data_IF_184106354161
#
_entry.id   IF_184106354161
#
_cell.length_a   1.000
_cell.length_b   1.000
_cell.length_c   1.000
_cell.angle_alpha   90.00
_cell.angle_beta   90.00
_cell.angle_gamma   90.00
#
_symmetry.space_group_name_H-M   'P 1'
#
loop_
_entity.id
_entity.type
_entity.pdbx_description
1 polymer ?
#
# COMPACT_ATOMS: atom_id res chain seq x y z
N UNK A 1 41.28 -3.17 -20.08
CA UNK A 1 40.86 -2.53 -18.93
C UNK A 1 39.65 -3.02 -19.42
N UNK A 2 38.86 -3.70 -18.38
CA UNK A 2 37.66 -4.20 -19.14
C UNK A 2 36.38 -2.94 -18.03
N UNK A 3 35.71 -2.83 -18.95
CA UNK A 3 34.83 -1.30 -18.20
C UNK A 3 33.78 -2.11 -18.05
N UNK A 4 33.49 -1.60 -16.61
CA UNK A 4 32.79 -2.20 -15.36
C UNK A 4 31.76 -1.54 -15.46
N UNK A 5 31.45 -0.37 -16.29
CA UNK A 5 30.10 -0.05 -16.26
C UNK A 5 28.89 -0.51 -17.38
N UNK A 6 29.10 -1.78 -18.04
CA UNK A 6 28.09 -2.44 -19.11
C UNK A 6 28.04 -3.83 -17.84
N UNK A 7 28.81 -4.06 -16.68
CA UNK A 7 27.91 -4.88 -15.67
C UNK A 7 26.68 -5.19 -15.68
N UNK A 8 25.55 -5.58 -15.79
CA UNK A 8 24.13 -5.60 -15.79
C UNK A 8 23.75 -6.00 -14.37
N UNK A 9 24.00 -4.67 -13.49
CA UNK A 9 23.55 -4.87 -12.55
C UNK A 9 22.32 -5.68 -12.14
N UNK A 10 22.44 -6.57 -11.12
CA UNK A 10 21.03 -7.66 -11.16
C UNK A 10 19.78 -7.28 -10.75
N UNK A 11 18.78 -7.41 -10.82
CA UNK A 11 16.91 -6.93 -10.43
C UNK A 11 17.31 -6.42 -8.86
N UNK A 12 18.24 -5.64 -8.19
CA UNK A 12 18.25 -5.06 -6.45
C UNK A 12 19.29 -4.15 -6.88
N UNK A 13 20.13 -3.55 -7.92
CA UNK A 13 20.71 -2.26 -7.50
C UNK A 13 20.05 -0.74 -7.83
N UNK A 14 18.78 -1.15 -7.94
CA UNK A 14 18.20 0.23 -7.83
C UNK A 14 17.50 1.08 -6.50
N UNK A 15 17.25 1.49 -6.02
CA UNK A 15 16.38 2.48 -4.93
C UNK A 15 15.54 1.71 -5.29
N UNK A 16 14.43 1.96 -6.06
CA UNK A 16 12.94 1.59 -6.70
C UNK A 16 12.92 -0.12 -5.77
N UNK A 17 13.54 -1.14 -6.20
CA UNK A 17 13.61 -2.58 -5.53
C UNK A 17 13.19 -2.79 -4.34
N UNK A 18 14.37 -1.91 -3.58
CA UNK A 18 14.14 -1.18 -1.89
C UNK A 18 12.86 -0.89 -1.92
N UNK A 19 12.16 -0.04 -2.66
CA UNK A 19 11.15 0.23 -2.22
C UNK A 19 9.77 -0.52 -2.29
N UNK A 20 9.77 -0.56 -3.64
CA UNK A 20 8.85 -2.07 -4.39
C UNK A 20 8.62 -3.10 -2.67
N UNK A 21 10.22 -3.38 -2.66
CA UNK A 21 10.52 -4.81 -1.13
C UNK A 21 9.49 -4.07 -0.04
N UNK A 22 9.70 -3.15 0.55
CA UNK A 22 9.16 -2.04 1.22
C UNK A 22 8.07 -1.98 1.53
N UNK A 23 7.12 -1.65 0.32
CA UNK A 23 5.55 -1.61 0.22
C UNK A 23 4.78 -2.75 0.29
N UNK A 24 5.88 -3.68 -0.32
CA UNK A 24 5.08 -5.11 -0.45
C UNK A 24 4.99 -6.17 1.64
N UNK A 25 6.14 -5.33 2.22
CA UNK A 25 6.08 -5.65 3.49
C UNK A 25 5.23 -4.99 4.49
N UNK A 26 5.12 -3.71 3.85
CA UNK A 26 4.39 -2.69 4.54
C UNK A 26 3.13 -3.23 4.71
N UNK A 27 2.53 -3.52 3.55
CA UNK A 27 1.43 -4.40 2.97
C UNK A 27 1.13 -5.70 3.43
N UNK A 28 1.63 -6.19 3.84
CA UNK A 28 1.92 -7.84 4.51
C UNK A 28 1.57 -7.46 5.88
N UNK A 29 1.96 -6.40 6.75
CA UNK A 29 1.85 -6.03 7.75
C UNK A 29 0.45 -5.37 7.77
N UNK A 30 0.01 -4.09 7.02
CA UNK A 30 -0.79 -3.97 7.09
C UNK A 30 -2.21 -4.85 6.87
N UNK A 31 -2.00 -5.95 6.28
CA UNK A 31 -2.82 -7.30 6.42
C UNK A 31 -3.42 -7.82 7.46
N UNK A 32 -1.79 -8.33 8.38
CA UNK A 32 -1.85 -8.45 9.70
C UNK A 32 -2.66 -7.73 10.70
N UNK A 33 -2.75 -6.61 10.44
CA UNK A 33 -2.96 -5.41 11.72
C UNK A 33 -4.81 -5.22 11.05
N UNK A 34 -5.01 -5.64 10.13
CA UNK A 34 -6.32 -5.48 9.45
C UNK A 34 -7.10 -6.84 9.90
N UNK A 35 -6.42 -7.69 10.46
CA UNK A 35 -7.29 -9.41 10.43
C UNK A 35 -7.32 -9.36 12.06
N UNK A 36 -6.36 -8.77 12.72
CA UNK A 36 -6.32 -8.14 14.46
C UNK A 36 -7.64 -7.18 14.79
N UNK A 37 -7.77 -6.18 13.52
CA UNK A 37 -8.56 -5.23 14.39
C UNK A 37 -9.62 -5.77 13.73
N UNK A 38 -10.22 -6.79 12.47
CA UNK A 38 -11.77 -7.18 12.67
C UNK A 38 -11.84 -8.36 13.54
N UNK A 39 -11.08 -9.08 14.32
CA UNK A 39 -10.49 -9.84 15.22
C UNK A 39 -11.41 -9.05 16.74
N UNK A 40 -11.09 -7.80 16.64
CA UNK A 40 -11.40 -7.10 18.16
C UNK A 40 -10.06 -7.16 19.11
N UNK A 41 -8.66 -7.57 18.52
CA UNK A 41 -8.33 -7.95 19.16
C UNK A 41 -7.02 -6.49 19.92
N UNK A 42 -7.03 -5.32 18.94
CA UNK A 42 -6.45 -4.35 19.66
C UNK A 42 -6.50 -3.48 20.93
N UNK A 43 -5.50 -2.56 21.38
CA UNK A 43 -5.53 -2.27 22.42
C UNK A 43 -6.83 -1.06 22.90
N UNK A 44 -7.26 -0.07 21.86
CA UNK A 44 -8.25 0.70 22.08
C UNK A 44 -9.76 0.36 22.38
N UNK A 45 -9.64 -0.84 21.46
CA UNK A 45 -11.21 -1.65 21.43
C UNK A 45 -11.15 -2.55 22.39
N UNK A 46 -9.98 -3.27 23.29
CA UNK A 46 -10.41 -4.23 24.34
C UNK A 46 -11.32 -3.96 25.55
N UNK A 47 -11.44 -2.74 25.41
CA UNK A 47 -12.68 -2.10 26.62
C UNK A 47 -13.91 -2.43 25.92
N UNK A 48 -14.40 -2.57 25.70
CA UNK A 48 -16.03 -2.69 25.58
C UNK A 48 -16.62 -1.62 26.75
N UNK A 49 -16.65 -0.34 27.04
CA UNK A 49 -17.68 0.17 27.57
C UNK A 49 -19.03 -0.25 27.15
N UNK A 50 -19.72 -1.12 26.92
CA UNK A 50 -21.07 -1.43 26.23
C UNK A 50 -22.10 -0.54 27.18
N UNK A 51 -21.69 0.14 28.15
CA UNK A 51 -22.38 1.33 28.60
C UNK A 51 -22.09 2.82 27.63
N UNK A 52 -21.48 3.69 26.81
CA UNK A 52 -21.21 4.66 25.80
C UNK A 52 -21.95 4.67 24.80
N UNK A 53 -22.92 4.68 24.34
CA UNK A 53 -23.71 5.38 23.09
C UNK A 53 -22.84 5.72 22.38
N UNK A 54 -22.13 4.97 21.27
CA UNK A 54 -21.15 5.90 20.30
C UNK A 54 -19.75 5.07 20.01
N UNK A 55 -19.66 4.04 21.03
CA UNK A 55 -18.49 3.14 20.47
C UNK A 55 -18.52 1.99 19.64
N UNK A 56 -19.64 2.17 19.49
CA UNK A 56 -19.91 0.40 18.13
C UNK A 56 -19.36 1.34 16.42
N UNK A 57 -19.45 2.86 16.35
CA UNK A 57 -19.44 3.44 14.90
C UNK A 57 -17.62 3.55 14.59
N UNK A 58 -17.26 3.67 16.18
CA UNK A 58 -15.39 4.40 15.51
C UNK A 58 -14.99 2.57 15.44
N UNK A 59 -15.15 1.59 15.65
CA UNK A 59 -14.48 0.28 15.66
C UNK A 59 -14.82 0.23 14.11
N UNK A 60 -15.95 0.48 13.18
CA UNK A 60 -15.89 0.21 11.91
C UNK A 60 -15.33 1.49 11.21
N UNK A 61 -15.28 2.76 11.88
CA UNK A 61 -14.62 4.02 11.02
C UNK A 61 -12.72 3.40 10.58
N UNK A 62 -12.46 2.36 11.68
CA UNK A 62 -11.30 2.30 11.92
C UNK A 62 -10.88 1.32 10.82
N UNK A 63 -11.93 0.58 11.08
CA UNK A 63 -11.55 -0.93 9.88
C UNK A 63 -11.60 -0.33 8.63
N UNK A 64 -12.38 0.53 8.38
CA UNK A 64 -12.78 0.89 6.83
C UNK A 64 -11.46 1.90 6.40
N UNK A 65 -10.68 2.45 7.29
CA UNK A 65 -9.29 3.60 6.88
C UNK A 65 -8.44 2.41 7.15
N UNK A 66 -8.12 1.10 7.38
CA UNK A 66 -7.49 0.06 7.36
C UNK A 66 -7.50 -0.54 5.85
N UNK A 67 -8.62 -1.10 5.53
CA UNK A 67 -9.15 -1.86 4.37
C UNK A 67 -8.63 -0.69 2.60
N UNK A 68 -8.74 0.71 2.94
CA UNK A 68 -8.40 1.28 2.03
C UNK A 68 -6.70 1.46 1.74
N UNK A 69 -6.19 0.95 3.13
CA UNK A 69 -4.14 1.27 2.92
C UNK A 69 -3.79 0.45 1.20
N UNK A 70 -4.66 -0.75 1.68
CA UNK A 70 -4.52 -2.36 0.83
C UNK A 70 -4.35 -1.80 -0.99
N UNK A 71 -5.60 -1.26 -1.56
CA UNK A 71 -5.49 -0.51 -2.94
C UNK A 71 -4.44 0.40 -3.06
N UNK A 72 -4.54 1.29 -2.29
CA UNK A 72 -3.54 2.13 -2.61
C UNK A 72 -1.86 2.07 -2.45
N UNK A 73 -1.69 0.78 -1.54
CA UNK A 73 -0.28 -0.14 -1.66
C UNK A 73 -0.20 -1.05 -2.77
N UNK A 74 -1.67 -1.74 -3.14
CA UNK A 74 -1.03 -2.47 -4.15
C UNK A 74 -1.07 -1.33 -5.34
N UNK A 75 -1.71 -0.05 -5.84
CA UNK A 75 -1.80 0.98 -6.83
C UNK A 75 -0.66 1.01 -6.72
N UNK A 76 0.36 1.42 -5.68
CA UNK A 76 2.06 1.94 -6.03
C UNK A 76 2.71 0.80 -6.02
N UNK A 77 2.66 -0.32 -5.88
CA UNK A 77 3.46 -1.29 -5.47
C UNK A 77 3.55 -1.31 -7.80
N UNK A 78 2.63 -1.66 -8.51
CA UNK A 78 2.40 -1.37 -9.65
C UNK A 78 3.14 -0.62 -10.13
N UNK A 79 2.64 0.43 -9.66
CA UNK A 79 3.70 1.82 -10.56
C UNK A 79 5.18 1.88 -10.42
N UNK A 80 5.47 1.38 -9.26
CA UNK A 80 7.00 1.06 -9.18
C UNK A 80 7.11 -0.31 -10.19
N UNK A 81 6.37 -1.16 -10.30
CA UNK A 81 7.23 -2.38 -11.22
C UNK A 81 7.26 -1.89 -12.48
N UNK A 82 5.98 -1.34 -12.74
CA UNK A 82 5.88 -0.46 -14.24
C UNK A 82 7.29 0.28 -14.19
N UNK A 83 7.67 1.14 -13.59
CA UNK A 83 8.47 2.26 -14.02
C UNK A 83 10.08 1.23 -13.91
N UNK A 84 10.16 0.19 -13.34
CA UNK A 84 11.09 -0.97 -13.07
C UNK A 84 11.04 -1.36 -14.52
N UNK A 85 9.69 -1.83 -14.78
CA UNK A 85 9.56 -2.58 -15.89
C UNK A 85 10.05 -2.07 -17.49
N UNK A 86 9.92 -0.65 -17.52
CA UNK A 86 9.83 0.07 -18.60
C UNK A 86 10.78 0.76 -18.73
N UNK A 87 11.48 1.06 -17.22
CA UNK A 87 12.49 2.58 -17.46
C UNK A 87 12.34 3.46 -17.91
N UNK A 88 10.54 4.13 -17.10
CA UNK A 88 9.55 5.30 -17.34
C UNK A 88 10.43 6.55 -16.37
N UNK A 89 10.12 8.10 -16.92
CA UNK A 89 10.41 8.64 -15.32
C UNK A 89 8.78 8.37 -14.84
N UNK A 90 9.30 9.06 -13.46
CA UNK A 90 8.29 8.62 -12.31
C UNK A 90 7.05 10.34 -12.93
N UNK A 91 5.74 9.50 -12.78
CA UNK A 91 4.55 10.33 -13.10
C UNK A 91 4.51 11.30 -12.01
N UNK A 92 4.00 12.46 -12.39
CA UNK A 92 3.88 13.56 -11.47
C UNK A 92 2.66 13.53 -9.99
N UNK A 93 1.76 12.01 -10.39
CA UNK A 93 1.03 11.62 -9.47
C UNK A 93 1.62 10.80 -8.62
N UNK A 94 2.88 9.65 -8.54
CA UNK A 94 3.52 8.90 -7.91
C UNK A 94 3.91 10.04 -6.54
N UNK A 95 4.17 10.71 -6.45
CA UNK A 95 5.28 11.29 -5.32
C UNK A 95 3.89 11.91 -4.40
N UNK A 96 2.74 12.50 -4.81
CA UNK A 96 1.83 12.81 -4.06
C UNK A 96 0.94 11.73 -3.19
N UNK A 97 0.61 11.61 -4.01
CA UNK A 97 0.09 9.60 -4.00
C UNK A 97 0.74 9.03 -2.92
N UNK A 98 1.93 8.78 -3.30
CA UNK A 98 2.97 7.90 -2.36
C UNK A 98 3.12 8.52 -0.81
N UNK A 99 3.33 9.75 -1.21
CA UNK A 99 2.85 10.49 0.24
C UNK A 99 1.78 10.56 0.82
N UNK A 100 0.71 11.00 0.56
CA UNK A 100 -0.60 10.93 1.43
C UNK A 100 -0.68 9.33 1.84
N UNK A 101 -0.37 8.51 1.06
CA UNK A 101 -0.25 6.88 1.43
C UNK A 101 0.70 6.22 2.94
N UNK A 102 1.58 7.33 2.45
CA UNK A 102 2.47 6.99 3.71
C UNK A 102 2.43 7.82 5.07
N UNK A 103 1.61 8.89 4.85
CA UNK A 103 1.28 9.88 5.88
C UNK A 103 -0.33 9.18 6.55
N UNK A 104 -1.30 8.34 5.20
CA UNK A 104 -2.11 7.62 6.07
C UNK A 104 -2.05 6.34 6.76
N UNK A 105 -1.01 5.75 6.35
CA UNK A 105 -0.61 4.67 6.98
C UNK A 105 0.40 4.59 8.63
N UNK A 106 1.30 5.96 8.68
CA UNK A 106 1.52 6.67 9.41
C UNK A 106 1.16 7.16 10.85
N UNK A 107 0.01 7.85 10.23
CA UNK A 107 -1.35 8.18 11.54
C UNK A 107 -2.28 7.18 11.83
N UNK A 108 -2.20 5.87 10.93
CA UNK A 108 -2.87 4.47 11.12
C UNK A 108 -2.87 4.10 12.29
N UNK A 109 -1.02 3.55 12.45
CA UNK A 109 -0.53 2.91 13.15
C UNK A 109 -0.40 3.65 14.36
N UNK A 110 0.23 5.01 14.42
CA UNK A 110 0.20 5.88 15.67
C UNK A 110 -0.80 6.01 16.22
N UNK A 111 -1.84 6.02 15.52
CA UNK A 111 -3.24 6.21 16.50
C UNK A 111 -3.96 4.70 16.69
N UNK A 112 -3.80 4.09 16.22
CA UNK A 112 -4.39 2.48 15.61
C UNK A 112 -4.03 1.63 16.62
N UNK A 113 -2.23 1.72 17.03
CA UNK A 113 -1.81 0.94 17.56
C UNK A 113 -1.17 1.41 18.99
N UNK A 114 -2.10 2.74 19.29
CA UNK A 114 -1.51 3.59 20.07
C UNK A 114 -0.18 3.54 20.89
N UNK A 115 0.75 3.14 19.72
CA UNK A 115 2.36 3.26 19.81
C UNK A 115 2.91 4.02 20.85
N UNK A 116 2.16 5.81 21.38
CA UNK A 116 2.76 6.45 21.90
C UNK A 116 1.81 7.33 23.01
N UNK A 117 1.09 5.94 23.60
CA UNK A 117 0.34 6.03 24.80
C UNK A 117 -0.82 7.51 24.66
N UNK A 118 -1.57 7.32 23.65
CA UNK A 118 -2.07 8.71 23.31
C UNK A 118 -3.35 8.41 23.39
N UNK A 119 -3.72 7.10 24.02
CA UNK A 119 -5.51 6.97 24.12
C UNK A 119 -6.60 7.76 24.67
N UNK A 120 -5.89 8.75 25.27
CA UNK A 120 -6.77 10.02 25.96
C UNK A 120 -6.71 11.14 24.85
N UNK A 121 -6.24 10.83 23.89
CA UNK A 121 -6.22 11.90 22.96
C UNK A 121 -7.39 11.21 21.92
N UNK A 122 -7.32 10.02 21.54
CA UNK A 122 -7.80 9.42 20.82
C UNK A 122 -9.34 9.21 21.47
N UNK A 123 -9.43 9.17 22.87
CA UNK A 123 -11.17 9.45 23.42
C UNK A 123 -11.43 10.42 23.38
N UNK A 124 -10.92 11.72 22.96
CA UNK A 124 -11.41 12.94 22.38
C UNK A 124 -11.67 13.17 20.87
N UNK A 125 -10.80 12.60 20.21
CA UNK A 125 -10.98 12.39 18.96
C UNK A 125 -12.09 11.99 18.23
N UNK A 126 -12.60 10.86 18.39
CA UNK A 126 -13.62 9.80 18.86
C UNK A 126 -13.50 9.47 16.99
N UNK A 127 -14.70 9.58 16.49
CA UNK A 127 -14.33 9.31 14.94
C UNK A 127 -13.77 10.11 14.05
N UNK A 128 -13.62 11.04 14.85
CA UNK A 128 -12.96 12.08 13.66
C UNK A 128 -11.40 12.02 13.19
N UNK A 129 -10.80 10.58 13.95
CA UNK A 129 -9.75 10.72 14.26
C UNK A 129 -9.88 9.41 12.37
N UNK A 130 -10.31 8.23 12.83
CA UNK A 130 -10.56 7.37 11.60
C UNK A 130 -10.97 8.07 10.24
N UNK A 131 -11.50 8.78 10.50
CA UNK A 131 -12.49 9.44 9.25
C UNK A 131 -11.34 10.79 8.31
N UNK A 132 -10.92 10.97 9.12
CA UNK A 132 -9.72 12.04 8.22
C UNK A 132 -8.60 11.03 7.99
N UNK A 133 -8.09 10.08 8.39
CA UNK A 133 -6.87 9.30 7.75
C UNK A 133 -7.94 8.44 6.46
N UNK A 134 -9.47 8.17 7.09
CA UNK A 134 -9.64 7.79 5.56
C UNK A 134 -9.84 8.45 4.25
N UNK A 135 -9.79 9.63 4.82
CA UNK A 135 -10.30 10.91 3.45
C UNK A 135 -9.04 10.99 3.20
N UNK A 136 -7.74 10.95 3.39
CA UNK A 136 -6.33 11.23 3.12
C UNK A 136 -6.14 9.46 2.45
N UNK A 137 -6.74 9.02 2.74
CA UNK A 137 -6.24 7.52 2.13
C UNK A 137 -7.03 6.98 0.81
N UNK A 138 -8.81 7.59 0.93
CA UNK A 138 -9.03 8.02 -0.32
C UNK A 138 -8.93 9.06 -1.42
N UNK A 139 -8.32 10.18 -0.77
CA UNK A 139 -7.76 10.91 -1.73
C UNK A 139 -5.81 10.15 -2.60
N UNK A 140 -5.56 9.72 -1.78
CA UNK A 140 -4.26 8.52 -1.92
C UNK A 140 -4.84 7.62 -3.13
N UNK A 141 -5.64 6.97 -2.90
CA UNK A 141 -6.10 5.45 -4.14
C UNK A 141 -7.09 6.56 -4.97
N UNK A 142 -7.44 7.69 -5.25
CA UNK A 142 -7.77 8.17 -6.36
C UNK A 142 -6.61 8.41 -6.92
N UNK A 143 -6.05 9.22 -6.69
CA UNK A 143 -4.43 9.65 -7.45
C UNK A 143 -3.33 8.75 -7.74
N UNK A 144 -3.60 7.86 -7.00
CA UNK A 144 -2.65 6.07 -7.23
C UNK A 144 -2.95 5.34 -8.46
N UNK A 145 -4.31 5.04 -8.36
CA UNK A 145 -4.99 4.69 -9.17
C UNK A 145 -5.04 5.27 -11.24
N UNK A 146 -5.37 6.34 -10.60
CA UNK A 146 -5.46 7.64 -11.97
C UNK A 146 -4.09 7.12 -12.47
N UNK A 147 -3.01 7.23 -11.89
CA UNK A 147 -1.32 7.23 -12.01
C UNK A 147 -1.47 5.78 -12.75
N UNK A 148 -1.84 5.24 -12.03
CA UNK A 148 -1.21 3.75 -12.48
C UNK A 148 -1.92 3.27 -13.74
N UNK A 149 -3.34 3.89 -14.04
CA UNK A 149 -3.42 4.12 -15.08
C UNK A 149 -2.97 4.44 -16.38
N UNK A 150 -2.54 5.89 -15.96
CA UNK A 150 -1.87 6.13 -16.92
C UNK A 150 -0.56 6.01 -17.80
N UNK A 151 -0.04 4.85 -17.31
CA UNK A 151 1.31 4.62 -17.35
C UNK A 151 1.11 3.12 -17.93
N UNK A 152 -0.07 2.02 -17.29
CA UNK A 152 -0.20 0.92 -17.84
C UNK A 152 0.06 0.66 -19.74
N UNK A 153 0.72 -0.15 -19.54
CA UNK A 153 0.96 -0.69 -21.41
C UNK A 153 -0.50 -1.42 -21.35
N UNK A 154 -0.21 -0.80 -22.63
CA UNK A 154 -1.45 -1.97 -23.62
C UNK A 154 -1.44 -3.35 -23.38
N UNK A 155 -2.38 -3.85 -23.37
CA UNK A 155 -2.57 -5.30 -23.06
C UNK A 155 -2.00 -5.94 -24.19
N UNK A 156 -2.05 -6.40 -25.09
CA UNK A 156 -1.31 -7.01 -25.99
C UNK A 156 -0.01 -6.52 -25.82
N UNK A 157 0.79 -5.55 -25.39
CA UNK A 157 2.19 -5.83 -24.51
C UNK A 157 1.89 -6.53 -23.30
N UNK A 158 1.42 -6.24 -22.27
CA UNK A 158 1.38 -7.28 -20.66
C UNK A 158 1.34 -8.70 -21.47
N UNK A 159 0.37 -9.22 -22.03
CA UNK A 159 0.10 -10.64 -22.42
C UNK A 159 1.20 -11.14 -23.44
N UNK A 160 1.89 -10.38 -24.02
CA UNK A 160 3.35 -10.64 -24.93
C UNK A 160 4.61 -10.90 -23.95
N UNK A 161 3.99 -10.42 -22.88
CA UNK A 161 5.81 -10.04 -21.70
C UNK A 161 5.37 -11.37 -21.12
N UNK A 162 4.24 -11.48 -20.65
CA UNK A 162 4.06 -12.38 -19.18
C UNK A 162 4.33 -13.80 -20.38
N UNK A 163 3.47 -14.06 -21.45
CA UNK A 163 4.31 -15.43 -22.21
C UNK A 163 5.36 -15.84 -22.46
N UNK A 164 6.49 -14.62 -22.64
CA UNK A 164 7.56 -14.56 -23.35
C UNK A 164 8.66 -15.10 -22.03
N UNK A 165 7.89 -14.41 -20.57
CA UNK A 165 8.68 -14.72 -19.46
C UNK A 165 8.17 -15.90 -18.86
N UNK A 166 7.23 -16.30 -19.01
CA UNK A 166 7.16 -17.78 -18.94
C UNK A 166 7.41 -18.77 -19.25
N UNK A 167 7.46 -18.69 -20.64
CA UNK A 167 8.35 -19.17 -21.90
C UNK A 167 10.21 -19.20 -21.58
N UNK A 168 10.58 -18.23 -21.13
CA UNK A 168 12.03 -18.37 -20.62
C UNK A 168 12.13 -18.84 -19.33
N UNK A 169 11.16 -18.88 -18.11
CA UNK A 169 11.03 -20.10 -17.06
C UNK A 169 10.68 -20.85 -16.97
N UNK A 170 10.11 -21.73 -17.81
CA UNK A 170 8.73 -23.18 -18.73
C UNK A 170 9.14 -23.46 -19.77
N UNK A 171 10.24 -23.78 -21.18
CA UNK A 171 9.91 -23.75 -21.87
C UNK A 171 9.35 -24.90 -22.54
N UNK A 172 9.19 -25.67 -21.74
CA UNK A 172 8.14 -27.20 -21.72
C UNK A 172 6.68 -26.56 -21.94
N UNK A 173 6.12 -25.66 -21.45
CA UNK A 173 4.50 -25.32 -21.36
C UNK A 173 4.20 -24.30 -23.13
N UNK A 174 3.68 -25.04 -23.71
CA UNK A 174 3.27 -24.57 -24.48
C UNK A 174 1.95 -24.04 -25.02
N UNK A 175 1.50 -22.47 -24.54
CA UNK A 175 0.35 -22.08 -24.80
C UNK A 175 -0.46 -21.77 -26.46
N UNK A 176 -1.46 -22.85 -26.78
CA UNK A 176 -2.09 -22.94 -27.18
C UNK A 176 -3.01 -21.84 -27.47
#
# INVERSE_FOLDING_TARGET
MFDTSRIPTGPFDTWLWWLLILVIVALLFSLQALETAVEGAWPNQRRDNEYIPGAKGVKGAWAFAAILIIPAGVALAGIIAVIIWQDIPYPDGFALGAWLLTLGWVLFLIFGLNLAGMGKILGTLGMLGPLAIAFILIASNAILIITLRDILPAWDVTRDAIQNGIHTLLPFIDFD
#
